data_IF_775830894874
#
_entry.id   IF_775830894874
#
_cell.length_a   1.000
_cell.length_b   1.000
_cell.length_c   1.000
_cell.angle_alpha   90.00
_cell.angle_beta   90.00
_cell.angle_gamma   90.00
#
_symmetry.space_group_name_H-M   'P 1'
#
loop_
_entity.id
_entity.type
_entity.pdbx_description
1 polymer ?
#
# COMPACT_ATOMS: atom_id res chain seq x y z
N UNK A 1 -16.97 -10.17 -5.17
CA UNK A 1 -16.29 -10.50 -6.56
C UNK A 1 -14.77 -10.47 -6.20
N UNK A 2 -14.26 -12.06 -6.62
CA UNK A 2 -12.70 -11.96 -6.11
C UNK A 2 -12.64 -11.57 -7.48
N UNK A 3 -11.11 -11.37 -7.56
CA UNK A 3 -9.93 -10.93 -8.83
C UNK A 3 -9.10 -11.41 -8.45
N UNK A 4 -8.75 -13.04 -9.53
CA UNK A 4 -7.05 -13.22 -9.44
C UNK A 4 -6.41 -12.31 -10.31
N UNK A 5 -5.25 -11.99 -9.53
CA UNK A 5 -4.27 -11.93 -10.69
C UNK A 5 -3.86 -13.24 -11.78
N UNK A 6 -2.91 -12.44 -12.89
CA UNK A 6 -2.40 -13.53 -13.64
C UNK A 6 -1.28 -14.28 -12.89
N UNK A 7 -0.95 -15.57 -13.44
CA UNK A 7 -0.16 -16.36 -12.36
C UNK A 7 1.22 -16.78 -13.38
N UNK A 8 2.26 -16.25 -13.49
CA UNK A 8 3.49 -16.46 -14.40
C UNK A 8 4.23 -18.02 -13.55
N UNK A 9 4.45 -18.72 -14.60
CA UNK A 9 4.23 -20.30 -14.26
C UNK A 9 6.34 -20.41 -14.07
N UNK A 10 7.14 -19.40 -14.98
CA UNK A 10 8.09 -19.37 -15.08
C UNK A 10 8.60 -18.77 -13.73
N UNK A 11 8.06 -17.64 -13.22
CA UNK A 11 8.55 -17.06 -12.07
C UNK A 11 7.82 -17.75 -10.41
N UNK A 12 6.58 -18.40 -10.38
CA UNK A 12 5.83 -19.15 -9.51
C UNK A 12 5.53 -18.23 -9.01
N UNK A 13 4.98 -16.78 -9.68
CA UNK A 13 4.54 -15.46 -8.94
C UNK A 13 3.09 -15.10 -9.34
N UNK A 14 2.52 -14.38 -8.60
CA UNK A 14 1.36 -13.64 -8.93
C UNK A 14 1.62 -12.49 -9.34
N UNK A 15 1.10 -12.09 -10.02
CA UNK A 15 1.41 -10.45 -11.32
C UNK A 15 0.36 -9.49 -10.66
N UNK A 16 0.88 -8.14 -11.40
CA UNK A 16 0.00 -7.28 -10.81
C UNK A 16 -2.06 -7.58 -11.52
N UNK A 17 -2.72 -6.76 -10.58
CA UNK A 17 -4.17 -6.90 -11.01
C UNK A 17 -4.25 -6.04 -12.28
N UNK A 18 -4.49 -6.54 -13.13
CA UNK A 18 -5.18 -5.94 -14.36
C UNK A 18 -6.13 -4.56 -14.37
N UNK A 19 -5.98 -3.23 -14.90
CA UNK A 19 -7.03 -2.43 -15.07
C UNK A 19 -8.43 -3.09 -15.84
N UNK A 20 -7.91 -2.92 -16.98
CA UNK A 20 -9.21 -3.57 -17.81
C UNK A 20 -10.18 -4.86 -17.17
N UNK A 21 -8.94 -5.27 -16.46
CA UNK A 21 -9.98 -6.97 -15.81
C UNK A 21 -10.50 -6.02 -14.32
N UNK A 22 -10.35 -5.11 -14.00
CA UNK A 22 -11.06 -4.45 -13.13
C UNK A 22 -12.51 -3.52 -13.59
N UNK A 23 -12.09 -2.84 -14.72
CA UNK A 23 -12.84 -2.09 -15.41
C UNK A 23 -14.16 -3.46 -16.40
N UNK A 24 -13.59 -4.29 -16.66
CA UNK A 24 -14.52 -5.14 -16.85
C UNK A 24 -15.39 -5.77 -15.86
N UNK A 25 -15.02 -6.01 -15.04
CA UNK A 25 -15.76 -6.47 -13.38
C UNK A 25 -16.47 -5.68 -12.88
N UNK A 26 -15.91 -4.20 -13.00
CA UNK A 26 -17.45 -3.15 -12.40
C UNK A 26 -18.28 -2.83 -13.23
N UNK A 27 -18.22 -3.37 -14.53
CA UNK A 27 -19.23 -3.27 -15.57
C UNK A 27 -20.17 -4.36 -15.57
N UNK A 28 -19.61 -5.50 -15.37
CA UNK A 28 -20.69 -6.79 -14.69
C UNK A 28 -21.23 -6.94 -13.81
N UNK A 29 -20.98 -5.98 -12.70
CA UNK A 29 -21.14 -6.35 -11.43
C UNK A 29 -21.74 -4.43 -10.43
N UNK A 30 -23.01 -4.05 -10.78
CA UNK A 30 -23.10 -2.79 -10.92
C UNK A 30 -23.45 -2.68 -9.25
N UNK A 31 -23.67 -3.66 -8.46
CA UNK A 31 -23.52 -4.25 -7.05
C UNK A 31 -22.26 -3.69 -6.18
N UNK A 32 -20.73 -3.28 -6.68
CA UNK A 32 -20.29 -3.11 -5.87
C UNK A 32 -19.86 -2.03 -5.30
N UNK A 33 -19.68 -2.01 -4.57
CA UNK A 33 -19.26 -0.66 -3.63
C UNK A 33 -17.80 -0.33 -3.02
N UNK A 34 -16.98 -1.16 -3.11
CA UNK A 34 -15.91 -0.56 -3.27
C UNK A 34 -14.95 -1.81 -3.88
N UNK A 35 -13.45 -1.28 -4.32
CA UNK A 35 -12.32 -2.49 -4.71
C UNK A 35 -11.56 -2.58 -4.14
N UNK A 36 -11.00 -3.03 -3.25
CA UNK A 36 -9.95 -3.30 -2.29
C UNK A 36 -8.98 -4.62 -3.08
N UNK A 37 -7.31 -3.88 -2.87
CA UNK A 37 -6.31 -4.69 -3.15
C UNK A 37 -5.23 -4.86 -2.62
N UNK A 38 -4.33 -5.43 -2.44
CA UNK A 38 -2.95 -5.70 -2.28
C UNK A 38 -1.73 -4.92 -3.56
N UNK A 39 -0.94 -4.10 -2.85
CA UNK A 39 -0.16 -3.47 -3.81
C UNK A 39 0.92 -2.23 -2.96
N UNK A 40 2.13 -2.92 -2.50
CA UNK A 40 2.52 -4.46 -3.48
C UNK A 40 2.67 -5.46 -2.67
N UNK A 41 2.76 -6.55 -3.76
CA UNK A 41 2.13 -8.09 -2.94
C UNK A 41 3.22 -8.14 -2.46
N UNK A 42 2.96 -9.31 -1.10
CA UNK A 42 4.48 -10.26 -0.64
C UNK A 42 5.47 -10.08 -1.24
N UNK A 43 5.76 -10.62 -2.74
CA UNK A 43 6.74 -10.51 -3.27
C UNK A 43 7.37 -9.54 -4.13
N UNK A 44 6.14 -8.33 -4.29
CA UNK A 44 7.06 -7.19 -4.42
C UNK A 44 6.35 -6.66 -5.41
N UNK A 45 5.20 -7.28 -6.24
CA UNK A 45 4.37 -6.48 -7.34
C UNK A 45 3.52 -5.66 -7.40
N UNK A 46 4.10 -4.93 -7.89
CA UNK A 46 2.98 -3.69 -8.28
C UNK A 46 1.78 -3.74 -8.94
N UNK A 47 0.85 -2.85 -8.74
CA UNK A 47 -0.19 -3.05 -9.58
C UNK A 47 -0.27 -1.53 -9.99
N UNK A 48 -1.04 -0.69 -11.30
CA UNK A 48 -1.33 0.55 -11.40
C UNK A 48 -2.27 1.14 -10.84
N UNK A 49 -1.89 1.75 -9.34
CA UNK A 49 -2.71 2.07 -8.74
C UNK A 49 -3.29 3.90 -9.60
N UNK A 50 -2.68 4.25 -9.91
CA UNK A 50 -3.32 5.24 -10.74
C UNK A 50 -4.21 5.10 -11.64
N UNK A 51 -4.21 3.89 -12.51
CA UNK A 51 -5.32 4.09 -13.49
C UNK A 51 -6.51 3.18 -13.45
N UNK A 52 -6.05 2.62 -11.84
CA UNK A 52 -7.16 1.76 -11.15
C UNK A 52 -7.84 2.59 -10.39
N UNK A 53 -7.52 3.84 -9.99
CA UNK A 53 -8.17 4.90 -9.15
C UNK A 53 -9.39 5.46 -10.02
N UNK A 54 -8.53 6.06 -11.17
CA UNK A 54 -9.31 6.42 -12.38
C UNK A 54 -10.75 5.51 -12.82
N UNK A 55 -10.47 4.54 -13.05
CA UNK A 55 -11.52 3.70 -13.12
C UNK A 55 -12.75 3.03 -11.93
N UNK A 56 -12.13 3.25 -11.12
CA UNK A 56 -12.77 3.02 -10.04
C UNK A 56 -13.56 4.47 -9.73
N UNK A 57 -13.04 5.44 -9.70
CA UNK A 57 -13.86 6.71 -9.44
C UNK A 57 -15.07 7.09 -10.27
N UNK A 58 -14.74 6.86 -11.70
CA UNK A 58 -15.39 6.88 -12.81
C UNK A 58 -17.08 6.43 -12.66
N UNK A 59 -17.14 5.01 -11.61
CA UNK A 59 -18.10 4.29 -10.88
C UNK A 59 -18.46 4.93 -9.70
N UNK A 60 -17.91 6.14 -9.03
CA UNK A 60 -17.87 6.62 -7.51
C UNK A 60 -18.25 5.93 -6.38
N UNK A 61 -17.10 4.61 -6.83
CA UNK A 61 -16.97 4.10 -5.37
C UNK A 61 -15.32 4.08 -5.24
N UNK A 62 -15.12 4.01 -3.83
CA UNK A 62 -13.57 4.05 -3.14
C UNK A 62 -12.97 2.88 -3.73
N UNK A 63 -11.27 3.57 -3.81
CA UNK A 63 -10.42 2.58 -3.63
C UNK A 63 -9.79 2.45 -2.15
N UNK A 64 -9.76 0.97 -1.97
CA UNK A 64 -8.79 0.16 -0.90
C UNK A 64 -7.44 -0.13 -1.07
N UNK A 65 -6.32 0.24 -0.61
CA UNK A 65 -5.42 -0.48 -0.72
C UNK A 65 -4.45 -0.86 -0.03
N UNK A 66 -4.41 -1.82 0.26
CA UNK A 66 -3.51 -2.73 0.87
C UNK A 66 -2.16 -2.62 0.36
N UNK A 67 -1.29 -1.82 1.39
CA UNK A 67 0.37 -1.02 0.77
C UNK A 67 1.15 -1.56 1.86
N UNK A 68 0.71 -2.37 2.58
CA UNK A 68 1.54 -3.11 4.18
C UNK A 68 3.46 -3.27 3.71
N UNK A 69 3.31 -3.90 2.89
CA UNK A 69 4.72 -4.08 2.36
C UNK A 69 5.36 -2.75 1.82
N UNK A 70 4.39 -1.83 1.24
CA UNK A 70 4.84 -0.68 1.02
C UNK A 70 5.27 0.82 1.43
N UNK A 71 5.33 1.11 2.91
CA UNK A 71 5.07 1.72 4.29
C UNK A 71 6.41 2.44 3.36
N UNK A 72 7.53 2.28 2.97
CA UNK A 72 8.86 3.11 2.28
C UNK A 72 8.07 3.69 1.18
N UNK A 73 7.99 3.79 0.37
CA UNK A 73 7.26 4.46 -1.12
C UNK A 73 7.16 5.82 -0.62
N UNK A 74 7.61 6.57 -1.90
CA UNK A 74 7.67 8.06 -1.94
C UNK A 74 8.45 8.78 -0.52
N UNK A 75 9.05 7.91 0.02
CA UNK A 75 10.13 8.59 0.82
C UNK A 75 12.12 8.85 0.08
N UNK A 76 12.02 8.16 -1.25
CA UNK A 76 13.28 8.03 -1.84
C UNK A 76 12.72 7.65 -3.07
N UNK A 77 13.78 8.61 -3.98
CA UNK A 77 13.66 8.59 -5.69
C UNK A 77 13.58 7.26 -6.04
N UNK A 78 14.67 6.26 -5.43
CA UNK A 78 14.75 4.86 -5.62
C UNK A 78 13.30 3.78 -5.66
N UNK A 79 12.41 4.25 -4.65
CA UNK A 79 11.22 3.54 -4.57
C UNK A 79 10.13 4.41 -5.20
N UNK A 80 8.92 3.26 -6.01
CA UNK A 80 7.42 4.53 -6.36
C UNK A 80 7.08 5.27 -5.70
N UNK A 81 6.27 5.92 -6.27
CA UNK A 81 5.48 6.58 -5.50
C UNK A 81 4.25 5.41 -4.81
N UNK A 82 3.61 6.20 -3.17
CA UNK A 82 2.73 5.23 -2.53
C UNK A 82 1.49 5.58 -3.06
N UNK A 83 0.71 5.15 -2.67
CA UNK A 83 -1.00 4.79 -3.29
C UNK A 83 -1.67 5.75 -2.83
N UNK A 84 -1.08 6.50 -1.65
CA UNK A 84 -2.41 7.69 -1.49
C UNK A 84 -2.14 8.59 -2.71
N UNK A 85 -0.83 9.32 -3.16
CA UNK A 85 -0.83 10.43 -4.65
C UNK A 85 -1.17 9.26 -5.85
N UNK A 86 -1.50 8.31 -5.66
CA UNK A 86 -1.95 7.81 -6.90
C UNK A 86 -3.47 7.50 -6.61
N UNK A 87 -3.86 8.41 -5.96
CA UNK A 87 -5.34 8.50 -5.96
C UNK A 87 -6.23 7.15 -5.08
N UNK A 88 -5.61 6.58 -4.34
CA UNK A 88 -6.15 5.58 -3.32
C UNK A 88 -7.48 6.18 -2.36
N UNK A 89 -8.35 5.88 -2.09
CA UNK A 89 -8.81 6.80 -0.68
C UNK A 89 -8.66 6.00 0.22
N UNK A 90 -8.66 4.99 0.64
CA UNK A 90 -7.89 4.03 1.78
C UNK A 90 -6.75 3.55 1.34
N UNK A 91 -5.66 3.44 2.56
CA UNK A 91 -4.23 3.15 2.39
C UNK A 91 -3.90 2.63 3.40
N UNK A 92 -3.32 1.44 3.63
CA UNK A 92 -2.78 0.39 4.81
C UNK A 92 -1.89 0.29 5.21
N UNK A 93 -0.77 0.97 5.60
CA UNK A 93 0.73 0.50 5.91
C UNK A 93 1.13 -0.08 7.15
N UNK A 94 2.02 -0.97 6.97
CA UNK A 94 2.46 -1.64 8.59
C UNK A 94 3.94 -0.92 8.20
N UNK A 95 3.79 -0.31 9.30
CA UNK A 95 5.19 0.49 9.69
C UNK A 95 6.40 -0.47 9.65
N UNK A 96 5.98 -1.71 10.61
CA UNK A 96 7.06 -2.23 11.36
C UNK A 96 7.44 -3.69 10.35
N UNK A 97 7.22 -3.50 8.62
CA UNK A 97 7.44 -4.36 7.73
C UNK A 97 8.49 -3.96 7.01
N UNK A 98 8.80 -2.35 7.02
CA UNK A 98 9.30 -1.60 5.91
C UNK A 98 10.07 -0.43 6.62
N UNK A 99 9.95 0.01 7.46
CA UNK A 99 10.13 1.41 8.18
C UNK A 99 10.81 0.93 9.71
N UNK A 100 11.75 1.32 10.29
CA UNK A 100 12.14 0.96 11.92
C UNK A 100 11.17 1.72 12.91
N UNK A 101 10.23 0.94 12.69
CA UNK A 101 9.07 0.56 13.85
C UNK A 101 8.93 -1.26 14.75
N UNK A 102 8.81 -0.85 15.66
CA UNK A 102 8.01 -1.81 16.45
C UNK A 102 7.03 -2.86 15.65
N UNK A 103 7.08 -4.40 16.13
CA UNK A 103 5.98 -5.26 15.39
C UNK A 103 5.01 -4.57 15.70
N UNK A 104 3.55 -4.76 15.28
CA UNK A 104 2.37 -4.52 15.30
C UNK A 104 2.08 -3.07 15.07
N UNK A 105 2.66 -1.91 14.43
CA UNK A 105 2.87 -0.89 14.48
C UNK A 105 2.10 -0.97 12.94
N UNK A 106 1.31 -0.01 12.65
CA UNK A 106 0.24 0.35 11.31
C UNK A 106 -0.28 1.71 11.29
N UNK A 107 -0.59 2.18 10.36
CA UNK A 107 -0.83 3.46 9.66
C UNK A 107 -2.62 3.27 8.45
N UNK A 108 -3.47 3.61 8.83
CA UNK A 108 -4.86 3.95 8.14
C UNK A 108 -4.55 5.40 7.52
N UNK A 109 -4.38 5.30 5.85
CA UNK A 109 -4.73 6.76 5.31
C UNK A 109 -5.93 7.15 5.19
N UNK A 110 -6.65 8.09 5.20
CA UNK A 110 -7.77 8.15 4.40
C UNK A 110 -7.73 9.23 4.05
N UNK A 111 -7.83 9.29 2.66
CA UNK A 111 -8.20 10.75 1.74
C UNK A 111 -9.25 11.11 1.10
N UNK A 112 -9.16 12.44 0.25
CA UNK A 112 -10.44 12.29 -0.55
C UNK A 112 -11.84 12.63 0.52
N UNK A 113 -12.59 12.66 -0.04
CA UNK A 113 -14.52 11.97 1.01
C UNK A 113 -15.04 11.56 0.31
N UNK A 114 -14.49 10.35 -0.34
CA UNK A 114 -15.78 8.99 -0.80
C UNK A 114 -15.80 8.21 0.47
N UNK A 115 -15.25 8.04 1.71
CA UNK A 115 -15.28 7.49 2.72
C UNK A 115 -15.77 8.65 3.69
N UNK A 116 -16.75 7.76 4.62
CA UNK A 116 -17.22 8.15 6.21
C UNK A 116 -15.82 8.08 6.79
N UNK A 117 -15.37 9.09 7.49
CA UNK A 117 -14.01 9.19 7.97
C UNK A 117 -14.92 8.53 9.61
N UNK A 118 -16.17 8.77 10.06
CA UNK A 118 -16.84 8.98 11.11
C UNK A 118 -17.32 6.78 11.24
N UNK A 119 -17.34 6.31 10.15
CA UNK A 119 -17.64 4.93 10.04
C UNK A 119 -16.35 4.50 9.95
N UNK A 120 -15.59 4.67 9.71
CA UNK A 120 -13.92 4.49 9.73
C UNK A 120 -13.21 4.23 11.23
N UNK A 121 -14.19 5.34 12.18
CA UNK A 121 -13.42 5.21 13.17
C UNK A 121 -14.08 4.40 14.07
N UNK A 122 -15.62 3.88 14.07
CA UNK A 122 -16.22 3.47 14.68
C UNK A 122 -15.82 1.76 14.55
N UNK A 123 -16.18 1.49 13.63
CA UNK A 123 -14.97 0.56 13.50
C UNK A 123 -13.44 0.35 14.15
N UNK A 124 -12.82 0.91 13.97
CA UNK A 124 -11.39 0.81 14.45
C UNK A 124 -11.49 0.55 16.04
N UNK A 125 -13.09 1.71 16.45
CA UNK A 125 -13.17 1.44 18.01
C UNK A 125 -13.40 -0.19 18.47
N UNK A 126 -14.09 -0.34 17.43
CA UNK A 126 -14.94 -2.13 17.62
C UNK A 126 -13.86 -2.93 17.78
N UNK A 127 -12.77 -2.63 16.58
CA UNK A 127 -11.46 -3.99 16.52
C UNK A 127 -10.28 -3.54 16.91
N UNK A 128 -10.15 -2.58 17.33
CA UNK A 128 -8.68 -2.53 17.85
C UNK A 128 -8.95 -2.83 19.70
N UNK A 129 -7.77 -2.52 20.39
CA UNK A 129 -7.78 -3.22 21.57
C UNK A 129 -8.64 -1.28 22.13
N UNK A 130 -9.07 -1.67 23.68
CA UNK A 130 -9.12 -0.89 24.53
C UNK A 130 -8.19 0.33 25.09
N UNK A 131 -7.07 -0.14 24.91
CA UNK A 131 -5.93 0.41 25.45
C UNK A 131 -4.88 0.63 24.54
N UNK A 132 -4.27 1.84 24.23
CA UNK A 132 -3.12 1.83 23.33
C UNK A 132 -2.26 1.71 23.98
N UNK A 133 -1.17 0.79 23.11
CA UNK A 133 0.36 0.41 23.78
C UNK A 133 1.33 1.91 23.69
N UNK A 134 1.15 3.12 24.62
CA UNK A 134 2.27 3.90 24.43
C UNK A 134 3.64 3.74 23.93
N UNK A 135 4.09 2.25 24.38
CA UNK A 135 4.93 2.12 23.60
C UNK A 135 5.38 1.83 22.44
N UNK A 136 4.17 1.31 21.40
CA UNK A 136 3.85 1.27 20.05
C UNK A 136 3.69 2.99 19.54
N UNK A 137 3.03 3.17 20.15
CA UNK A 137 2.96 4.25 19.92
C UNK A 137 4.18 5.76 19.91
N UNK A 138 4.86 5.50 20.67
CA UNK A 138 6.44 6.03 20.82
C UNK A 138 7.45 5.57 19.60
N UNK A 139 7.14 3.94 19.18
CA UNK A 139 7.81 4.08 18.29
C UNK A 139 7.51 4.19 16.76
N UNK A 140 6.12 4.54 16.92
CA UNK A 140 5.35 5.38 15.37
C UNK A 140 6.35 6.35 15.51
N UNK A 141 6.29 7.44 16.49
CA UNK A 141 6.64 8.95 16.34
C UNK A 141 8.15 8.49 16.30
N UNK A 142 8.79 7.93 16.62
CA UNK A 142 10.55 7.52 16.76
C UNK A 142 10.56 7.30 15.08
N UNK A 143 10.25 6.53 14.80
CA UNK A 143 9.86 5.89 13.13
C UNK A 143 9.81 7.06 12.36
N UNK A 144 8.66 7.99 12.28
CA UNK A 144 8.69 8.67 11.26
C UNK A 144 9.21 10.73 11.84
N UNK A 145 9.93 10.49 12.64
CA UNK A 145 10.65 11.31 13.17
C UNK A 145 12.72 10.97 11.95
N UNK A 146 12.80 9.93 12.57
CA UNK A 146 13.94 9.54 12.04
C UNK A 146 14.20 9.30 10.45
N UNK A 147 13.05 8.72 9.74
CA UNK A 147 12.70 8.79 8.37
C UNK A 147 12.89 10.54 7.86
N UNK A 148 11.53 11.10 8.35
CA UNK A 148 11.76 12.81 8.01
C UNK A 148 12.94 13.11 8.10
N UNK A 149 13.83 13.03 9.64
CA UNK A 149 15.52 13.57 9.59
C UNK A 149 16.47 12.98 8.77
N UNK A 150 16.16 11.69 8.63
CA UNK A 150 17.54 10.89 8.08
C UNK A 150 17.00 10.29 6.77
N UNK A 151 15.64 10.15 6.47
CA UNK A 151 15.71 8.93 5.27
C UNK A 151 15.77 9.09 4.46
N UNK A 152 16.89 10.19 3.92
CA UNK A 152 17.76 10.30 2.31
C UNK A 152 18.87 9.45 2.89
N UNK A 153 19.46 9.68 3.70
CA UNK A 153 20.82 9.14 3.68
C UNK A 153 20.41 7.52 4.03
N UNK A 154 19.68 7.18 4.97
CA UNK A 154 19.36 5.54 5.35
C UNK A 154 18.63 4.71 3.55
N UNK A 155 17.95 5.64 3.04
CA UNK A 155 17.40 5.27 1.54
C UNK A 155 18.48 4.93 0.70
N UNK A 156 19.12 5.83 0.82
CA UNK A 156 20.37 6.15 -0.62
C UNK A 156 21.31 4.72 0.08
N UNK A 157 21.80 5.18 1.52
CA UNK A 157 22.77 3.48 1.83
C UNK A 157 22.07 2.04 1.56
N UNK A 158 20.56 1.63 1.77
CA UNK A 158 19.75 1.02 1.29
C UNK A 158 19.82 0.55 -0.26
N UNK A 159 19.65 1.38 -1.12
CA UNK A 159 19.25 1.46 -2.50
C UNK A 159 20.91 0.82 -3.31
N UNK A 160 21.85 1.46 -2.74
CA UNK A 160 23.08 1.35 -3.15
C UNK A 160 23.60 0.18 -2.71
N UNK A 161 23.41 -0.81 -1.51
CA UNK A 161 24.00 -1.62 -1.11
C UNK A 161 22.74 -2.80 -1.73
N UNK A 162 21.84 -2.59 -1.95
CA UNK A 162 20.87 -3.27 -2.56
C UNK A 162 20.93 -3.75 -3.99
N UNK A 163 21.54 -2.28 -5.10
CA UNK A 163 22.29 -2.72 -6.46
C UNK A 163 23.66 -3.31 -6.55
N UNK A 164 24.34 -3.43 -5.69
CA UNK A 164 25.79 -4.05 -5.10
C UNK A 164 25.48 -5.73 -5.16
N UNK A 165 24.01 -6.10 -4.27
CA UNK A 165 24.00 -7.49 -4.07
C UNK A 165 23.15 -8.20 -5.00
N UNK A 166 22.94 -7.44 -6.07
CA UNK A 166 22.40 -8.11 -7.36
C UNK A 166 23.50 -8.20 -7.97
N UNK A 167 23.32 -9.02 -8.54
CA UNK A 167 24.82 -9.67 -9.81
C UNK A 167 23.73 -9.36 -11.10
N UNK A 168 24.35 -8.77 -11.94
CA UNK A 168 24.00 -8.61 -13.33
C UNK A 168 22.93 -9.11 -13.79
N UNK A 169 22.04 -9.80 -13.27
CA UNK A 169 20.75 -10.17 -13.67
C UNK A 169 20.19 -9.11 -14.64
N UNK A 170 19.73 -9.80 -16.03
CA UNK A 170 18.86 -8.90 -16.83
C UNK A 170 17.65 -8.13 -16.23
N UNK A 171 17.84 -6.65 -16.04
CA UNK A 171 16.76 -5.87 -16.00
C UNK A 171 15.40 -6.94 -16.73
N UNK A 172 14.92 -7.15 -15.66
CA UNK A 172 13.48 -7.83 -16.21
C UNK A 172 12.35 -6.25 -16.29
#
# INVERSE_FOLDING_TARGET
VYIYPEFDETMELNMAVSPEKIERLLEEHKEVQAVVLTSPTYDGVLSDIERISEIVHQKKIPLIVDEAHGAHFGFHPYFPENANTKGADVVIHSLHKTLPALTQTALIHLNGTRIDRRKIRNYLHIFQTSSPSYVLMASMDECLKTVAEQGNVLFETYAVSYTHLTLPTKRI
#
